data_IF_042663855862
#
_entry.id   IF_042663855862
#
_cell.length_a   1.000
_cell.length_b   1.000
_cell.length_c   1.000
_cell.angle_alpha   90.00
_cell.angle_beta   90.00
_cell.angle_gamma   90.00
#
_symmetry.space_group_name_H-M   'P 1'
#
loop_
_entity.id
_entity.type
_entity.pdbx_description
1 polymer ?
#
# COMPACT_ATOMS: atom_id res chain seq x y z
N UNK A 1 -0.77 6.52 -11.02
CA UNK A 1 -1.90 7.24 -11.63
C UNK A 1 -3.16 5.67 -11.60
N UNK A 2 -4.01 6.35 -11.36
CA UNK A 2 -5.10 5.46 -10.92
C UNK A 2 -5.85 5.37 -12.42
N UNK A 3 -6.10 3.56 -12.30
CA UNK A 3 -7.04 3.12 -13.69
C UNK A 3 -8.11 4.35 -13.75
N UNK A 4 -8.67 3.68 -15.34
CA UNK A 4 -10.39 4.95 -15.02
C UNK A 4 -11.19 3.73 -14.73
N UNK A 5 -12.41 4.66 -14.19
CA UNK A 5 -13.35 3.77 -13.41
C UNK A 5 -13.95 2.97 -14.15
N UNK A 6 -14.34 2.95 -15.71
CA UNK A 6 -14.77 1.99 -16.74
C UNK A 6 -14.00 0.83 -16.84
N UNK A 7 -12.43 0.39 -16.41
CA UNK A 7 -11.75 -0.12 -16.25
C UNK A 7 -12.38 -1.52 -15.97
N UNK A 8 -11.88 -2.80 -16.43
CA UNK A 8 -12.61 -3.60 -15.34
C UNK A 8 -11.55 -4.26 -14.41
N UNK A 9 -10.44 -3.70 -14.29
CA UNK A 9 -9.15 -3.39 -13.75
C UNK A 9 -9.56 -3.02 -12.05
N UNK A 10 -10.16 -1.60 -12.03
CA UNK A 10 -10.88 -0.89 -11.86
C UNK A 10 -11.65 -1.28 -10.75
N UNK A 11 -12.92 -2.15 -11.26
CA UNK A 11 -13.78 -2.90 -10.32
C UNK A 11 -12.93 -4.16 -9.50
N UNK A 12 -12.65 -4.90 -10.49
CA UNK A 12 -11.23 -6.08 -9.93
C UNK A 12 -11.12 -5.48 -8.86
N UNK A 13 -9.99 -4.67 -8.35
CA UNK A 13 -9.35 -3.82 -8.15
C UNK A 13 -10.32 -3.37 -6.30
N UNK A 14 -11.27 -3.16 -6.22
CA UNK A 14 -12.56 -2.82 -5.73
C UNK A 14 -12.64 -3.52 -4.80
N UNK A 15 -13.82 -4.58 -5.34
CA UNK A 15 -14.20 -5.97 -4.90
C UNK A 15 -13.17 -6.57 -4.13
N UNK A 16 -11.78 -7.00 -4.96
CA UNK A 16 -11.02 -7.57 -3.70
C UNK A 16 -10.56 -6.23 -2.49
N UNK A 17 -10.30 -5.28 -2.84
CA UNK A 17 -10.18 -4.94 -1.63
C UNK A 17 -10.94 -4.73 -0.13
N UNK A 18 -12.42 -4.74 -0.61
CA UNK A 18 -13.40 -5.01 -0.03
C UNK A 18 -13.53 -6.54 0.67
N UNK A 19 -12.99 -7.61 -0.06
CA UNK A 19 -12.99 -8.75 0.36
C UNK A 19 -12.23 -8.72 1.40
N UNK A 20 -10.99 -7.98 0.99
CA UNK A 20 -9.68 -7.87 1.72
C UNK A 20 -10.24 -7.46 3.45
N UNK A 21 -10.66 -6.16 3.32
CA UNK A 21 -11.28 -5.40 4.56
C UNK A 21 -12.16 -6.35 5.79
N UNK A 22 -13.05 -7.67 4.77
CA UNK A 22 -13.91 -8.20 5.33
C UNK A 22 -13.12 -9.40 6.03
N UNK A 23 -12.18 -9.69 5.72
CA UNK A 23 -11.23 -10.62 5.76
C UNK A 23 -10.46 -10.08 7.27
N UNK A 24 -10.20 -9.50 7.22
CA UNK A 24 -9.00 -8.69 8.43
C UNK A 24 -10.01 -7.80 9.24
N UNK A 25 -11.47 -7.55 9.17
CA UNK A 25 -12.74 -7.72 10.44
C UNK A 25 -12.45 -8.72 10.99
N UNK A 26 -12.87 -9.82 10.36
CA UNK A 26 -13.64 -11.17 11.00
C UNK A 26 -12.00 -11.76 10.98
N UNK A 27 -10.61 -12.19 10.63
CA UNK A 27 -10.09 -13.16 11.32
C UNK A 27 -8.67 -11.93 11.86
N UNK A 28 -8.59 -11.31 11.79
CA UNK A 28 -7.64 -9.97 12.46
C UNK A 28 -6.14 -10.60 12.19
N UNK A 29 -6.01 -10.75 10.91
CA UNK A 29 -4.13 -11.70 10.60
C UNK A 29 -2.76 -10.71 11.37
N UNK A 30 -2.30 -11.09 11.65
CA UNK A 30 -1.13 -10.67 12.51
C UNK A 30 -0.40 -9.45 11.40
N UNK A 31 -1.20 -9.77 9.89
CA UNK A 31 0.07 -8.81 9.12
C UNK A 31 -1.29 -8.36 7.72
N UNK A 32 -1.59 -7.12 7.92
CA UNK A 32 -2.72 -6.51 7.41
C UNK A 32 -2.08 -5.88 5.91
N UNK A 33 -2.44 -7.17 4.66
CA UNK A 33 -2.36 -6.44 3.30
C UNK A 33 -3.40 -5.20 2.63
N UNK A 34 -3.05 -4.24 2.44
CA UNK A 34 -3.77 -3.22 2.05
C UNK A 34 -3.94 -3.13 0.65
N UNK A 35 -4.95 -3.40 -0.25
CA UNK A 35 -4.24 -3.80 -1.48
C UNK A 35 -4.90 -2.81 -2.67
N UNK A 36 -5.36 -1.46 -2.04
CA UNK A 36 -6.33 0.05 -2.99
C UNK A 36 -6.46 0.96 -2.46
N UNK A 37 -5.54 1.42 -1.26
CA UNK A 37 -6.40 2.59 -0.35
C UNK A 37 -5.27 3.76 -0.45
N UNK A 38 -4.11 4.06 -0.81
CA UNK A 38 -2.97 5.10 -0.86
C UNK A 38 -2.39 5.33 -2.44
N UNK A 39 -2.19 6.34 -2.92
CA UNK A 39 -0.60 6.33 -3.49
C UNK A 39 0.96 6.29 -2.80
N UNK A 40 1.43 6.09 -3.61
CA UNK A 40 2.88 6.23 -2.96
C UNK A 40 3.11 7.54 -2.39
N UNK A 41 3.09 8.79 -2.72
CA UNK A 41 3.01 10.03 -2.31
C UNK A 41 2.08 10.21 -1.07
N UNK A 42 1.21 9.38 -0.90
CA UNK A 42 0.15 9.49 0.27
C UNK A 42 0.74 8.80 1.58
N UNK A 43 1.23 7.50 1.06
CA UNK A 43 1.84 7.00 2.35
C UNK A 43 3.25 7.05 2.30
N UNK A 44 4.05 8.42 1.69
CA UNK A 44 4.79 8.83 2.50
C UNK A 44 4.82 10.40 3.10
N UNK A 45 3.40 11.07 3.62
CA UNK A 45 3.52 11.65 3.53
C UNK A 45 2.79 11.49 5.25
N UNK A 46 1.89 10.24 4.86
CA UNK A 46 1.49 9.74 6.25
C UNK A 46 2.51 9.11 7.64
N UNK A 47 3.81 8.67 7.25
CA UNK A 47 4.29 8.02 7.75
C UNK A 47 5.18 9.81 8.35
N UNK A 48 5.89 9.97 7.24
CA UNK A 48 6.69 11.66 7.41
C UNK A 48 5.43 12.08 8.98
N UNK A 49 4.31 12.22 8.43
CA UNK A 49 3.20 12.63 9.61
C UNK A 49 3.39 12.41 11.22
N UNK A 50 3.40 10.90 11.00
CA UNK A 50 3.87 9.98 12.01
C UNK A 50 5.24 10.09 13.03
N UNK A 51 6.33 10.81 12.48
CA UNK A 51 7.47 11.14 13.09
C UNK A 51 8.44 9.90 12.61
N UNK A 52 7.61 9.21 11.34
CA UNK A 52 8.95 8.40 11.14
C UNK A 52 10.23 9.37 9.41
N UNK A 53 11.14 8.33 9.80
CA UNK A 53 12.20 8.97 8.17
C UNK A 53 12.17 7.97 7.33
N UNK A 54 11.48 8.25 6.26
CA UNK A 54 10.83 7.40 5.46
C UNK A 54 11.77 7.48 4.01
N UNK A 55 11.96 6.53 3.51
CA UNK A 55 13.05 6.04 2.09
C UNK A 55 12.39 4.92 1.73
N UNK A 56 12.43 5.38 0.06
CA UNK A 56 11.80 4.43 -1.12
C UNK A 56 12.50 4.23 -2.32
N UNK A 57 12.89 2.84 -1.68
CA UNK A 57 13.81 2.23 -2.92
C UNK A 57 13.18 1.22 -4.11
N UNK A 58 13.64 0.88 -4.90
CA UNK A 58 13.48 0.35 -6.14
C UNK A 58 14.73 -1.20 -6.61
N UNK A 59 14.28 -2.04 -5.64
CA UNK A 59 15.22 -3.11 -5.56
C UNK A 59 15.17 -3.97 -6.47
N UNK A 60 13.54 -4.12 -7.29
CA UNK A 60 13.02 -5.29 -7.82
C UNK A 60 13.30 -5.09 -9.40
N UNK A 61 13.61 -6.39 -10.05
CA UNK A 61 13.52 -6.35 -11.31
C UNK A 61 12.57 -6.99 -11.83
N UNK A 62 12.34 -6.97 -13.10
CA UNK A 62 11.27 -7.86 -14.35
C UNK A 62 11.14 -9.16 -13.64
N UNK A 63 9.71 -9.45 -13.34
CA UNK A 63 8.50 -8.85 -13.81
C UNK A 63 7.95 -7.36 -12.07
N UNK A 64 8.62 -7.43 -11.28
CA UNK A 64 8.50 -6.68 -10.21
C UNK A 64 9.17 -5.47 -10.08
N UNK A 65 9.65 -4.78 -11.23
CA UNK A 65 9.86 -3.34 -10.71
C UNK A 65 9.16 -2.13 -11.33
N UNK A 66 7.96 -2.74 -11.08
CA UNK A 66 6.94 -1.67 -10.50
C UNK A 66 6.57 -1.20 -9.28
N UNK A 67 7.39 -2.29 -8.47
CA UNK A 67 6.83 -2.33 -6.77
C UNK A 67 8.09 -1.43 -6.07
N UNK A 68 7.88 -1.02 -5.17
CA UNK A 68 8.59 -0.34 -4.44
C UNK A 68 8.88 -0.19 -3.11
N UNK A 69 9.72 -0.24 -2.48
CA UNK A 69 10.11 -0.83 -0.94
C UNK A 69 10.16 0.25 -0.46
N UNK A 70 9.35 0.16 0.83
CA UNK A 70 9.28 1.75 1.54
C UNK A 70 9.70 0.80 3.13
N UNK A 71 11.05 2.19 3.47
CA UNK A 71 11.47 1.51 4.71
C UNK A 71 11.18 3.03 5.58
N UNK A 72 10.77 2.94 6.74
CA UNK A 72 10.00 3.79 7.83
C UNK A 72 10.77 3.25 9.16
N UNK A 73 11.71 4.49 9.44
CA UNK A 73 12.49 4.07 10.49
C UNK A 73 12.42 5.53 11.82
N UNK A 74 11.69 5.15 13.08
CA UNK A 74 11.09 6.05 14.08
C UNK A 74 12.62 6.11 14.94
N UNK A 75 13.67 6.93 15.02
CA UNK A 75 14.32 7.41 15.76
C UNK A 75 14.14 7.30 17.29
N UNK A 76 14.62 6.01 18.23
CA UNK A 76 14.70 6.34 19.40
C UNK A 76 15.18 7.46 19.62
N UNK A 77 14.04 8.14 20.17
CA UNK A 77 14.87 9.53 21.52
C UNK A 77 14.95 8.68 22.46
#
# INVERSE_FOLDING_TARGET
EMPPKLSKVYWFSRAFNAAMHLRNWVVKPPFIMYYLTFLLPEVQTLLEDGGFTVEVHQPFDRPLERLRLVIATREPH
#
